data_IF_808269231917
#
_entry.id   IF_808269231917
#
_cell.length_a   1.000
_cell.length_b   1.000
_cell.length_c   1.000
_cell.angle_alpha   90.00
_cell.angle_beta   90.00
_cell.angle_gamma   90.00
#
_symmetry.space_group_name_H-M   'P 1'
#
loop_
_entity.id
_entity.type
_entity.pdbx_description
1 polymer ?
#
# COMPACT_ATOMS: atom_id res chain seq x y z
N UNK A 1 -26.62 -23.01 -11.06
CA UNK A 1 -25.89 -22.10 -9.51
C UNK A 1 -24.75 -21.61 -9.53
N UNK A 2 -23.80 -22.48 -10.05
CA UNK A 2 -22.27 -21.85 -10.06
C UNK A 2 -21.95 -20.65 -10.96
N UNK A 3 -22.77 -20.48 -12.16
CA UNK A 3 -22.45 -19.09 -12.72
C UNK A 3 -23.15 -18.05 -12.10
N UNK A 4 -24.07 -18.07 -11.23
CA UNK A 4 -24.76 -17.22 -10.80
C UNK A 4 -24.10 -16.19 -9.93
N UNK A 5 -23.40 -17.28 -9.08
CA UNK A 5 -22.78 -16.87 -8.08
C UNK A 5 -21.09 -16.44 -8.87
N UNK A 6 -20.95 -17.07 -9.62
CA UNK A 6 -19.66 -16.33 -9.80
C UNK A 6 -20.07 -14.81 -10.74
N UNK A 7 -21.29 -14.42 -11.57
CA UNK A 7 -21.34 -13.46 -11.76
C UNK A 7 -21.59 -12.36 -10.75
N UNK A 8 -22.50 -12.34 -9.38
CA UNK A 8 -22.75 -11.81 -8.20
C UNK A 8 -21.33 -10.96 -7.64
N UNK A 9 -20.12 -12.37 -7.67
CA UNK A 9 -18.98 -11.72 -6.84
C UNK A 9 -18.26 -11.09 -7.85
N UNK A 10 -18.59 -11.16 -8.68
CA UNK A 10 -17.44 -9.93 -9.60
C UNK A 10 -18.24 -8.22 -9.49
N UNK A 11 -19.70 -8.97 -9.67
CA UNK A 11 -20.74 -7.43 -9.81
C UNK A 11 -20.19 -6.76 -8.49
N UNK A 12 -19.76 -7.53 -7.34
CA UNK A 12 -19.91 -7.17 -5.77
C UNK A 12 -18.58 -5.99 -5.81
N UNK A 13 -17.04 -6.80 -6.53
CA UNK A 13 -15.89 -6.01 -7.05
C UNK A 13 -15.97 -5.28 -7.37
N UNK A 14 -16.61 -5.03 -8.49
CA UNK A 14 -17.06 -4.03 -9.56
C UNK A 14 -17.18 -3.02 -8.89
N UNK A 15 -18.66 -2.63 -7.87
CA UNK A 15 -19.35 -2.00 -7.19
C UNK A 15 -18.92 -1.30 -6.05
N UNK A 16 -17.15 -2.09 -5.17
CA UNK A 16 -16.77 -1.41 -4.34
C UNK A 16 -15.94 -0.77 -5.11
N UNK A 17 -15.11 -1.17 -6.44
CA UNK A 17 -14.28 0.01 -7.07
C UNK A 17 -15.26 1.37 -7.17
N UNK A 18 -16.11 1.32 -7.86
CA UNK A 18 -17.40 2.34 -8.16
C UNK A 18 -17.64 2.94 -7.47
N UNK A 19 -17.64 2.32 -6.22
CA UNK A 19 -18.22 3.75 -4.90
C UNK A 19 -17.00 3.95 -4.18
N UNK A 20 -15.67 3.63 -4.65
CA UNK A 20 -14.46 4.51 -4.53
C UNK A 20 -14.00 5.32 -5.46
N UNK A 21 -14.42 5.40 -6.50
CA UNK A 21 -14.25 6.21 -7.59
C UNK A 21 -15.18 7.48 -7.51
N UNK A 22 -16.69 7.04 -6.82
CA UNK A 22 -17.47 8.07 -6.64
C UNK A 22 -17.19 8.88 -5.80
N UNK A 23 -16.61 8.16 -4.60
CA UNK A 23 -16.09 8.96 -2.98
C UNK A 23 -14.94 9.83 -3.24
N UNK A 24 -13.75 9.17 -4.42
CA UNK A 24 -12.79 9.99 -4.84
C UNK A 24 -12.91 11.25 -5.89
N UNK A 25 -14.60 11.21 -6.83
CA UNK A 25 -14.82 12.29 -7.36
C UNK A 25 -15.50 13.23 -6.59
N UNK A 26 -16.76 12.98 -5.66
CA UNK A 26 -16.85 13.73 -4.39
C UNK A 26 -15.83 14.44 -3.37
N UNK A 27 -14.49 13.76 -3.47
CA UNK A 27 -13.48 14.87 -2.67
C UNK A 27 -12.78 15.68 -3.56
N UNK A 28 -12.76 15.60 -4.87
CA UNK A 28 -11.84 16.35 -6.10
C UNK A 28 -13.34 17.37 -6.31
N UNK A 29 -14.11 17.15 -5.84
CA UNK A 29 -15.22 18.71 -6.13
C UNK A 29 -15.81 19.36 -4.89
N UNK A 30 -15.21 18.50 -3.74
CA UNK A 30 -15.27 19.72 -2.54
C UNK A 30 -14.00 19.98 -2.18
N UNK A 31 -12.63 19.94 -2.95
CA UNK A 31 -11.86 20.57 -2.37
C UNK A 31 -11.06 21.38 -3.74
N UNK A 32 -10.78 22.63 -3.58
CA UNK A 32 -10.16 23.45 -4.11
C UNK A 32 -9.30 23.39 -4.62
N UNK A 33 -8.27 23.29 -4.03
CA UNK A 33 -6.89 22.52 -4.14
C UNK A 33 -6.80 21.17 -5.16
N UNK A 34 -7.74 20.39 -5.21
CA UNK A 34 -7.92 19.65 -6.34
C UNK A 34 -7.14 18.16 -5.36
N UNK A 35 -6.56 18.19 -4.14
CA UNK A 35 -5.98 17.65 -3.60
C UNK A 35 -4.28 16.94 -3.96
N UNK A 36 -3.72 18.82 -4.27
CA UNK A 36 -2.49 18.72 -4.38
C UNK A 36 -1.69 19.16 -3.42
N UNK A 37 -0.70 18.63 -3.11
CA UNK A 37 0.39 18.95 -1.80
C UNK A 37 1.78 19.75 -2.51
N UNK A 38 2.91 20.14 -1.88
CA UNK A 38 4.02 20.53 -2.04
C UNK A 38 4.52 18.86 -3.18
N UNK A 39 4.73 17.79 -2.85
CA UNK A 39 4.95 16.68 -3.30
C UNK A 39 4.23 16.94 -4.95
N UNK A 40 2.82 16.79 -4.91
CA UNK A 40 1.75 16.88 -5.99
C UNK A 40 2.64 17.59 -7.24
N UNK A 41 2.96 19.17 -6.65
CA UNK A 41 3.82 19.95 -7.30
C UNK A 41 4.84 19.35 -8.20
N UNK A 42 5.68 18.77 -7.84
CA UNK A 42 7.37 18.39 -8.11
C UNK A 42 6.45 17.38 -9.32
N UNK A 43 5.47 16.36 -9.25
CA UNK A 43 5.34 15.22 -9.67
C UNK A 43 4.72 15.88 -11.22
N UNK A 44 3.82 16.56 -10.89
CA UNK A 44 3.45 17.38 -12.21
C UNK A 44 3.99 18.00 -13.27
N UNK A 45 5.53 19.24 -12.63
CA UNK A 45 5.95 20.00 -13.01
C UNK A 45 7.28 18.95 -13.89
N UNK A 46 7.82 17.60 -12.93
CA UNK A 46 8.48 16.61 -13.82
C UNK A 46 7.88 16.41 -15.07
N UNK A 47 6.47 15.74 -14.92
CA UNK A 47 5.56 15.05 -15.87
C UNK A 47 5.39 15.88 -16.99
N UNK A 48 5.17 17.65 -16.61
CA UNK A 48 5.46 18.58 -18.07
C UNK A 48 6.59 18.78 -18.16
N UNK A 49 7.96 18.85 -18.00
CA UNK A 49 8.75 18.69 -18.25
C UNK A 49 9.52 17.61 -19.60
N UNK A 50 9.09 15.88 -18.89
CA UNK A 50 8.76 15.14 -19.98
C UNK A 50 7.99 14.94 -21.22
N UNK A 51 7.10 15.80 -20.98
CA UNK A 51 6.21 16.31 -22.22
C UNK A 51 6.70 16.94 -22.90
N UNK A 52 7.33 18.51 -22.55
CA UNK A 52 8.16 19.33 -23.43
C UNK A 52 9.28 19.33 -23.77
N UNK A 53 9.69 17.55 -23.45
CA UNK A 53 11.28 16.99 -24.28
C UNK A 53 12.24 18.40 -23.47
N UNK A 54 11.81 18.77 -22.52
CA UNK A 54 12.71 18.78 -21.44
C UNK A 54 13.69 18.07 -20.26
N UNK A 55 13.22 16.64 -20.08
CA UNK A 55 13.93 16.02 -19.46
C UNK A 55 13.43 15.98 -18.23
N UNK A 56 13.95 15.20 -17.02
CA UNK A 56 13.04 14.74 -15.93
C UNK A 56 13.65 15.77 -15.15
N UNK A 57 13.14 16.89 -15.37
CA UNK A 57 13.57 18.28 -14.55
C UNK A 57 12.42 18.88 -13.42
N UNK A 58 12.86 19.71 -12.20
CA UNK A 58 12.02 20.06 -11.27
C UNK A 58 12.46 21.59 -11.27
N UNK A 59 11.93 22.53 -10.68
CA UNK A 59 12.59 23.99 -9.83
C UNK A 59 12.29 23.45 -8.58
N UNK A 60 13.65 23.17 -7.75
CA UNK A 60 14.13 22.98 -6.32
C UNK A 60 14.62 24.12 -5.84
N UNK A 61 13.68 24.68 -4.56
CA UNK A 61 14.45 25.74 -4.01
C UNK A 61 14.81 27.30 -4.62
N UNK A 62 14.26 27.35 -5.97
CA UNK A 62 14.24 28.11 -6.74
C UNK A 62 15.20 27.85 -8.17
N UNK A 63 16.06 26.87 -7.88
CA UNK A 63 16.94 26.34 -9.00
C UNK A 63 16.62 24.71 -9.59
N UNK A 64 16.37 25.19 -11.18
CA UNK A 64 16.34 24.25 -12.12
C UNK A 64 16.86 22.85 -11.75
N UNK A 65 16.73 21.28 -11.56
CA UNK A 65 17.73 20.54 -11.49
C UNK A 65 17.18 19.32 -11.83
N UNK A 66 17.85 18.26 -12.07
CA UNK A 66 17.05 16.73 -12.43
C UNK A 66 16.86 16.34 -11.30
N UNK A 67 15.72 15.85 -11.76
CA UNK A 67 14.21 15.42 -10.25
C UNK A 67 15.13 13.98 -9.57
N UNK A 68 16.02 13.93 -8.78
CA UNK A 68 16.30 13.13 -7.91
C UNK A 68 15.64 12.80 -6.81
N UNK A 69 15.05 13.37 -6.06
CA UNK A 69 14.05 13.45 -4.94
C UNK A 69 13.32 12.61 -5.31
N UNK A 70 12.27 12.13 -6.16
CA UNK A 70 11.66 11.18 -6.21
C UNK A 70 12.20 10.34 -7.52
N UNK A 71 11.87 8.30 -8.04
CA UNK A 71 11.75 8.12 -9.16
C UNK A 71 10.92 8.57 -10.16
N UNK A 72 11.29 8.00 -11.42
CA UNK A 72 10.98 8.70 -12.74
C UNK A 72 9.25 8.08 -13.28
N UNK A 73 9.30 7.19 -12.54
CA UNK A 73 7.74 6.29 -13.11
C UNK A 73 6.79 6.69 -13.29
N UNK A 74 6.28 7.60 -11.53
CA UNK A 74 5.26 8.14 -11.30
C UNK A 74 4.54 9.41 -12.39
N UNK A 75 5.63 10.30 -12.57
CA UNK A 75 6.00 11.09 -13.63
C UNK A 75 5.56 10.50 -14.82
N UNK A 76 6.67 10.00 -15.26
CA UNK A 76 6.33 9.19 -16.53
C UNK A 76 5.12 8.88 -17.15
N UNK A 77 4.30 8.20 -16.28
CA UNK A 77 2.93 7.09 -16.17
C UNK A 77 2.03 8.59 -16.37
N UNK A 78 2.62 9.54 -15.87
CA UNK A 78 1.40 11.23 -15.78
C UNK A 78 1.25 11.53 -17.02
N UNK A 79 2.64 11.64 -18.00
CA UNK A 79 3.14 12.21 -18.72
C UNK A 79 2.53 11.62 -19.83
N UNK A 80 2.84 10.06 -20.09
CA UNK A 80 2.04 9.37 -20.94
C UNK A 80 0.51 9.19 -20.86
N UNK A 81 0.17 9.38 -19.70
CA UNK A 81 -1.43 8.92 -19.81
C UNK A 81 -2.04 10.85 -20.65
N UNK A 82 -1.42 11.30 -20.07
CA UNK A 82 -1.63 13.10 -20.83
C UNK A 82 -1.34 12.94 -22.01
N UNK A 83 -0.40 12.72 -22.69
CA UNK A 83 -0.23 12.48 -24.17
C UNK A 83 -1.13 11.59 -24.84
N UNK A 84 -1.54 10.74 -23.87
CA UNK A 84 -2.45 9.59 -24.86
C UNK A 84 -4.18 10.29 -24.95
N UNK A 85 -4.56 11.10 -24.24
CA UNK A 85 -5.50 11.46 -23.47
C UNK A 85 -6.13 12.94 -23.49
N UNK A 86 -4.78 13.51 -24.12
CA UNK A 86 -4.60 15.15 -24.17
C UNK A 86 -5.82 15.67 -22.47
N UNK A 87 -5.55 14.98 -21.36
CA UNK A 87 -6.37 15.94 -20.68
C UNK A 87 -5.14 16.21 -19.75
N UNK A 88 -5.07 17.24 -19.22
CA UNK A 88 -3.85 18.21 -18.28
C UNK A 88 -3.29 16.84 -17.65
N UNK A 89 -1.96 16.92 -17.13
CA UNK A 89 -1.08 16.45 -15.91
C UNK A 89 -1.93 16.29 -14.93
N UNK A 90 -3.14 17.26 -14.27
CA UNK A 90 -3.57 17.50 -12.96
C UNK A 90 -4.55 16.13 -12.72
N UNK A 91 -5.22 16.43 -14.13
CA UNK A 91 -6.21 15.19 -14.31
C UNK A 91 -5.66 13.43 -15.03
N UNK A 92 -5.01 13.66 -16.08
CA UNK A 92 -4.40 12.53 -15.97
C UNK A 92 -4.13 11.63 -14.45
N UNK A 93 -2.98 12.10 -13.60
CA UNK A 93 -2.66 11.88 -12.40
C UNK A 93 -3.40 11.22 -11.62
N UNK A 94 -5.11 11.68 -11.79
CA UNK A 94 -6.26 11.31 -10.74
C UNK A 94 -6.65 9.74 -11.58
N UNK A 95 -6.44 9.74 -12.92
CA UNK A 95 -6.30 9.14 -14.05
C UNK A 95 -5.63 7.92 -13.60
N UNK A 96 -4.55 7.93 -13.61
CA UNK A 96 -3.21 6.72 -13.23
C UNK A 96 -3.10 6.32 -11.89
N UNK A 97 -3.81 6.96 -10.96
CA UNK A 97 -4.12 6.37 -9.45
C UNK A 97 -5.54 5.65 -9.77
N UNK A 98 -6.11 5.82 -10.44
CA UNK A 98 -7.82 5.27 -10.44
C UNK A 98 -7.11 3.55 -11.38
N UNK A 99 -6.72 4.13 -12.16
CA UNK A 99 -6.22 2.98 -13.08
C UNK A 99 -5.09 1.80 -12.38
N UNK A 100 -4.33 2.25 -11.37
CA UNK A 100 -3.57 1.56 -10.51
C UNK A 100 -4.58 0.63 -9.63
N UNK A 101 -5.54 1.25 -9.19
CA UNK A 101 -6.29 0.98 -8.18
C UNK A 101 -6.91 -0.22 -8.74
N UNK A 102 -7.69 0.05 -10.10
CA UNK A 102 -8.14 -0.96 -10.80
C UNK A 102 -7.19 -2.16 -10.93
N UNK A 103 -5.96 -1.78 -11.25
CA UNK A 103 -5.41 -2.69 -11.18
C UNK A 103 -5.07 -3.70 -10.34
N UNK A 104 -5.16 -2.72 -9.38
CA UNK A 104 -4.89 -4.13 -7.97
C UNK A 104 -6.08 -4.69 -7.64
N UNK A 105 -7.40 -4.21 -7.43
CA UNK A 105 -8.84 -5.35 -8.02
C UNK A 105 -8.92 -6.65 -8.74
N UNK A 106 -8.37 -6.34 -9.99
CA UNK A 106 -7.88 -6.99 -11.04
C UNK A 106 -7.31 -8.24 -10.41
N UNK A 107 -6.11 -7.77 -10.13
CA UNK A 107 -4.75 -8.23 -9.58
C UNK A 107 -5.28 -9.51 -8.15
N UNK A 108 -5.91 -9.22 -7.64
CA UNK A 108 -7.00 -9.71 -6.28
C UNK A 108 -8.07 -10.63 -6.89
N UNK A 109 -8.53 -10.06 -8.30
CA UNK A 109 -9.37 -10.93 -8.83
C UNK A 109 -8.90 -12.20 -9.34
N UNK A 110 -7.52 -11.87 -10.24
CA UNK A 110 -6.89 -13.10 -10.81
C UNK A 110 -6.59 -13.86 -9.76
N UNK A 111 -6.48 -13.82 -8.37
CA UNK A 111 -5.36 -14.70 -7.35
C UNK A 111 -6.44 -15.50 -6.76
N UNK A 112 -7.28 -14.49 -6.24
CA UNK A 112 -8.80 -14.96 -4.99
C UNK A 112 -10.32 -15.74 -5.76
N UNK A 113 -10.46 -14.86 -6.87
CA UNK A 113 -11.64 -15.56 -7.60
C UNK A 113 -12.75 -15.30 -7.13
N UNK A 114 -13.57 -16.56 -6.34
CA UNK A 114 -14.74 -16.24 -5.70
C UNK A 114 -14.63 -15.37 -4.20
N UNK A 115 -13.65 -15.57 -3.51
CA UNK A 115 -12.85 -14.69 -2.76
C UNK A 115 -13.26 -13.47 -2.71
N UNK A 116 -11.89 -13.12 -3.50
CA UNK A 116 -11.75 -11.77 -4.67
C UNK A 116 -12.69 -10.44 -3.79
N UNK A 117 -13.65 -10.37 -3.87
CA UNK A 117 -14.79 -9.12 -3.61
C UNK A 117 -14.88 -9.01 -1.65
N UNK A 118 -14.09 -10.34 -1.12
CA UNK A 118 -13.66 -10.39 0.36
C UNK A 118 -12.62 -9.38 0.42
N UNK A 119 -11.73 -9.96 -0.19
CA UNK A 119 -10.15 -9.49 0.32
C UNK A 119 -9.49 -8.41 -0.26
N UNK A 120 -10.79 -7.79 -1.17
CA UNK A 120 -10.99 -6.27 -1.82
C UNK A 120 -11.53 -5.32 -0.88
N UNK A 121 -11.93 -5.73 0.24
CA UNK A 121 -12.38 -5.03 1.10
C UNK A 121 -11.65 -4.10 1.59
N UNK A 122 -9.87 -4.41 2.15
CA UNK A 122 -8.88 -4.15 2.48
C UNK A 122 -8.62 -2.69 1.52
N UNK A 123 -8.72 -2.59 0.55
CA UNK A 123 -8.78 -1.34 -0.49
C UNK A 123 -9.74 0.21 -0.15
N UNK A 124 -10.25 -0.18 0.43
CA UNK A 124 -11.89 0.09 0.98
C UNK A 124 -11.93 1.33 2.25
N UNK A 125 -10.20 0.82 2.71
CA UNK A 125 -10.36 2.06 4.35
C UNK A 125 -9.92 3.65 3.44
N UNK A 126 -9.99 4.15 4.41
CA UNK A 126 -10.60 5.74 4.10
C UNK A 126 -8.94 6.44 4.21
N UNK A 127 -7.86 6.18 4.67
CA UNK A 127 -6.58 5.98 4.47
C UNK A 127 -6.37 5.66 3.19
N UNK A 128 -6.73 4.99 2.21
CA UNK A 128 -6.26 4.43 0.96
C UNK A 128 -7.02 5.18 -0.01
N UNK A 129 -7.90 5.69 0.20
CA UNK A 129 -9.00 6.36 -0.57
C UNK A 129 -8.27 7.84 -0.54
N UNK A 130 -8.32 7.83 0.49
CA UNK A 130 -6.86 9.51 0.81
C UNK A 130 -5.73 9.65 -0.36
N UNK A 131 -5.14 8.37 -0.23
CA UNK A 131 -4.05 7.90 -1.12
C UNK A 131 -4.01 7.84 -2.73
N UNK A 132 -5.72 7.41 -2.70
CA UNK A 132 -5.82 7.55 -4.23
C UNK A 132 -6.49 8.51 -4.85
N UNK A 133 -6.93 9.66 -3.70
CA UNK A 133 -7.56 10.90 -4.20
C UNK A 133 -6.15 11.96 -4.37
N UNK A 134 -5.13 11.60 -3.51
CA UNK A 134 -4.20 12.98 -4.12
C UNK A 134 -3.22 11.90 -5.49
N UNK A 135 -2.59 13.40 -5.68
CA UNK A 135 -1.41 13.04 -6.71
C UNK A 135 -0.23 12.46 -6.17
N UNK A 136 -0.09 11.46 -5.42
CA UNK A 136 1.03 10.84 -4.78
C UNK A 136 1.05 9.50 -5.52
N UNK A 137 2.54 9.23 -5.32
CA UNK A 137 3.07 7.58 -6.42
C UNK A 137 2.37 6.57 -5.79
N UNK A 138 2.32 6.65 -4.51
CA UNK A 138 1.91 5.89 -3.59
C UNK A 138 0.69 4.81 -4.25
N UNK A 139 -0.60 5.03 -4.64
CA UNK A 139 -1.07 4.49 -5.38
C UNK A 139 -0.94 3.39 -6.52
N UNK A 140 0.11 3.59 -7.41
CA UNK A 140 1.15 3.02 -8.33
C UNK A 140 2.00 2.36 -7.79
N UNK A 141 2.45 2.60 -6.61
CA UNK A 141 3.56 1.78 -5.78
C UNK A 141 2.51 0.50 -5.35
N UNK A 142 1.82 1.10 -4.66
CA UNK A 142 0.78 -0.14 -3.36
C UNK A 142 0.77 -1.54 -5.00
N UNK A 143 0.17 -1.14 -6.13
CA UNK A 143 -0.19 -1.98 -7.31
C UNK A 143 0.91 -2.87 -7.88
N UNK A 144 2.64 -2.27 -7.65
CA UNK A 144 3.42 -3.06 -8.37
C UNK A 144 3.98 -4.04 -6.74
N UNK A 145 3.69 -3.53 -5.68
CA UNK A 145 4.07 -4.10 -4.43
C UNK A 145 3.35 -5.13 -4.37
N UNK A 146 1.59 -4.89 -4.61
CA UNK A 146 0.82 -6.08 -4.30
C UNK A 146 0.74 -7.25 -5.97
N UNK A 147 1.29 -6.73 -6.87
CA UNK A 147 1.64 -7.40 -8.03
C UNK A 147 2.43 -8.07 -8.13
N UNK A 148 3.93 -7.86 -6.87
CA UNK A 148 4.81 -8.90 -6.44
C UNK A 148 4.03 -9.98 -5.88
N UNK A 149 3.50 -9.67 -4.92
CA UNK A 149 3.02 -10.54 -3.80
C UNK A 149 1.86 -11.39 -4.58
N UNK A 150 1.36 -10.95 -5.57
CA UNK A 150 0.26 -11.79 -5.91
C UNK A 150 1.29 -12.67 -6.95
N UNK A 151 2.20 -12.45 -8.10
CA UNK A 151 2.53 -13.47 -8.96
C UNK A 151 3.24 -14.89 -8.68
N UNK A 152 3.07 -15.80 -9.84
CA UNK A 152 3.85 -16.85 -9.07
C UNK A 152 5.09 -16.73 -8.81
N UNK A 153 6.41 -16.00 -8.93
CA UNK A 153 7.46 -15.84 -7.98
C UNK A 153 7.74 -16.01 -7.12
N UNK A 154 6.44 -14.92 -6.43
CA UNK A 154 6.36 -15.21 -4.97
C UNK A 154 6.19 -16.80 -4.58
N UNK A 155 5.72 -17.67 -4.80
CA UNK A 155 6.02 -19.41 -5.10
C UNK A 155 7.12 -20.18 -5.29
N UNK A 156 6.56 -21.12 -4.93
CA UNK A 156 7.62 -22.01 -4.67
C UNK A 156 8.30 -22.98 -6.15
N UNK A 157 7.44 -21.84 -7.26
CA UNK A 157 7.88 -22.24 -8.89
C UNK A 157 8.96 -21.57 -9.43
N UNK A 158 10.06 -22.53 -9.91
CA UNK A 158 11.22 -21.87 -9.89
C UNK A 158 11.54 -22.10 -11.67
N UNK A 159 11.43 -20.65 -13.00
CA UNK A 159 11.35 -20.82 -13.87
C UNK A 159 11.85 -19.16 -14.41
N UNK A 160 12.27 -19.03 -15.52
CA UNK A 160 13.37 -17.46 -16.09
C UNK A 160 12.18 -16.88 -16.62
N UNK A 161 11.23 -17.04 -16.64
CA UNK A 161 9.77 -15.88 -17.25
C UNK A 161 9.56 -16.12 -16.02
N UNK A 162 9.20 -16.51 -14.98
CA UNK A 162 8.75 -16.09 -13.31
C UNK A 162 9.46 -15.33 -12.71
N UNK A 163 11.01 -15.33 -12.85
CA UNK A 163 11.73 -14.65 -12.74
C UNK A 163 11.79 -13.47 -12.96
N UNK A 164 11.56 -13.11 -14.26
CA UNK A 164 11.68 -11.98 -15.46
C UNK A 164 10.37 -11.04 -15.04
N UNK A 165 9.61 -11.54 -14.70
CA UNK A 165 7.92 -11.13 -14.10
C UNK A 165 8.14 -10.47 -12.47
N UNK A 166 8.65 -10.95 -11.66
CA UNK A 166 8.85 -11.04 -10.28
C UNK A 166 10.08 -9.75 -10.77
N UNK A 167 10.74 -9.52 -11.06
CA UNK A 167 11.71 -8.59 -11.62
C UNK A 167 11.22 -7.24 -11.92
N UNK A 168 10.69 -7.61 -13.19
CA UNK A 168 9.33 -6.24 -13.90
C UNK A 168 8.47 -5.80 -12.72
N UNK A 169 7.88 -6.15 -11.70
CA UNK A 169 7.37 -5.62 -10.43
C UNK A 169 8.41 -5.04 -9.53
N UNK A 170 8.91 -5.93 -9.17
CA UNK A 170 10.34 -5.23 -8.20
C UNK A 170 10.91 -3.76 -8.73
N UNK A 171 10.80 -4.04 -10.26
CA UNK A 171 11.60 -2.49 -10.83
C UNK A 171 10.56 -1.33 -10.78
N UNK A 172 8.92 -1.83 -11.53
CA UNK A 172 7.90 -1.13 -11.19
C UNK A 172 7.63 0.11 -9.77
N UNK A 173 8.04 -1.10 -8.98
CA UNK A 173 7.56 -0.53 -7.51
C UNK A 173 9.16 0.33 -7.03
N UNK A 174 10.23 -0.02 -8.00
CA UNK A 174 11.72 0.78 -7.32
C UNK A 174 11.56 2.09 -8.47
N UNK A 175 10.96 2.12 -9.31
CA UNK A 175 10.98 3.40 -10.43
C UNK A 175 9.13 4.15 -10.09
N UNK A 176 8.46 3.63 -9.20
CA UNK A 176 7.51 4.39 -8.66
C UNK A 176 8.21 5.53 -7.49
N UNK A 177 8.48 3.92 -6.19
CA UNK A 177 9.12 4.81 -4.97
C UNK A 177 10.88 4.26 -4.50
N UNK A 178 11.97 4.67 -4.19
CA UNK A 178 13.26 4.19 -3.72
C UNK A 178 12.26 3.59 -2.80
N UNK A 179 11.94 3.39 -1.90
CA UNK A 179 11.22 2.43 -0.84
C UNK A 179 11.41 1.15 -1.56
N UNK A 180 11.01 0.89 -2.16
CA UNK A 180 10.66 -0.43 -3.43
C UNK A 180 12.17 -1.34 -3.24
N UNK A 181 13.22 -0.58 -2.97
CA UNK A 181 14.53 -1.31 -2.48
C UNK A 181 14.45 -2.69 -2.05
N UNK A 182 13.43 -2.22 -0.32
CA UNK A 182 12.90 -3.31 0.46
C UNK A 182 12.54 -4.40 -0.09
N UNK A 183 12.22 -4.71 -1.52
CA UNK A 183 11.85 -5.83 -2.18
C UNK A 183 13.13 -6.92 -2.20
N UNK A 184 14.14 -6.78 -1.80
CA UNK A 184 15.29 -7.13 -1.74
C UNK A 184 15.14 -8.21 -0.82
N UNK A 185 14.48 -7.79 0.44
CA UNK A 185 14.62 -8.32 1.79
C UNK A 185 13.62 -10.16 1.02
N UNK A 186 12.57 -9.87 1.14
CA UNK A 186 11.75 -10.97 0.78
C UNK A 186 12.44 -11.59 -0.79
N UNK A 187 13.15 -11.53 -1.22
CA UNK A 187 13.96 -11.82 -2.19
C UNK A 187 15.15 -12.63 -2.28
N UNK A 188 15.93 -12.12 -1.35
CA UNK A 188 16.79 -12.85 -0.68
C UNK A 188 16.12 -13.69 0.66
N UNK A 189 15.45 -13.72 1.27
CA UNK A 189 14.47 -14.73 2.11
C UNK A 189 14.21 -16.00 1.65
N UNK A 190 13.90 -15.67 0.60
CA UNK A 190 13.42 -16.85 -0.65
C UNK A 190 14.46 -17.34 -1.76
N UNK A 191 15.57 -16.99 -1.38
CA UNK A 191 16.88 -17.53 -1.94
C UNK A 191 16.76 -17.24 -3.58
N UNK A 192 16.51 -15.90 -4.39
CA UNK A 192 15.85 -15.71 -5.33
C UNK A 192 16.74 -14.50 -6.22
N UNK A 193 18.34 -15.08 -5.59
CA UNK A 193 19.51 -14.53 -5.76
C UNK A 193 19.87 -13.93 -7.36
N UNK A 194 19.47 -14.81 -8.33
CA UNK A 194 19.35 -14.11 -9.47
C UNK A 194 18.65 -13.02 -9.91
N UNK A 195 16.87 -12.86 -9.56
CA UNK A 195 16.46 -11.86 -9.60
C UNK A 195 16.86 -10.59 -8.89
N UNK A 196 17.44 -10.98 -7.71
CA UNK A 196 17.60 -9.74 -6.27
C UNK A 196 19.25 -9.46 -7.07
N UNK A 197 20.05 -9.89 -7.83
CA UNK A 197 21.13 -9.56 -8.38
C UNK A 197 20.61 -8.53 -9.30
N UNK A 198 20.31 -8.99 -10.48
CA UNK A 198 19.54 -8.31 -11.50
C UNK A 198 18.94 -6.57 -11.10
N UNK A 199 17.52 -7.18 -10.33
CA UNK A 199 17.36 -6.16 -9.24
C UNK A 199 18.54 -4.73 -8.64
N UNK A 200 19.05 -5.48 -7.79
CA UNK A 200 20.87 -4.72 -7.46
C UNK A 200 21.57 -3.40 -8.25
N UNK A 201 21.84 -4.51 -9.60
CA UNK A 201 22.56 -3.85 -10.61
C UNK A 201 21.76 -2.56 -11.24
N UNK A 202 20.30 -2.88 -11.78
CA UNK A 202 19.19 -1.78 -11.92
C UNK A 202 19.46 -0.98 -10.69
N UNK A 203 19.16 -1.05 -10.18
CA UNK A 203 18.95 -0.18 -8.68
C UNK A 203 20.41 0.88 -8.44
N UNK A 204 21.51 0.04 -8.63
CA UNK A 204 22.77 0.80 -8.47
C UNK A 204 22.92 1.77 -9.42
N UNK A 205 22.53 1.64 -11.01
CA UNK A 205 23.03 1.64 -12.06
C UNK A 205 22.39 3.11 -11.87
N UNK A 206 20.58 3.00 -11.77
CA UNK A 206 19.54 4.15 -11.27
C UNK A 206 20.31 5.28 -10.66
N UNK A 207 20.78 4.58 -9.26
CA UNK A 207 21.14 5.96 -8.13
C UNK A 207 22.77 6.50 -8.92
N UNK A 208 23.34 5.94 -9.14
CA UNK A 208 24.89 6.62 -10.13
C UNK A 208 23.95 7.24 -11.24
N UNK A 209 23.42 7.00 -11.92
CA UNK A 209 22.98 8.08 -13.13
C UNK A 209 22.17 9.26 -12.14
N UNK A 210 21.78 9.24 -11.19
CA UNK A 210 21.27 10.63 -10.60
C UNK A 210 22.46 10.92 -9.90
N UNK A 211 23.12 10.43 -9.57
CA UNK A 211 24.42 10.70 -8.56
C UNK A 211 25.57 11.93 -9.85
N UNK A 212 25.58 11.26 -10.74
CA UNK A 212 26.54 11.64 -12.36
C UNK A 212 24.81 12.82 -12.35
N UNK A 213 23.69 12.93 -12.16
CA UNK A 213 23.17 14.44 -12.62
C UNK A 213 22.99 15.60 -11.31
N UNK A 214 22.87 15.22 -9.67
CA UNK A 214 22.69 15.60 -9.28
C UNK A 214 23.75 15.69 -7.98
N UNK A 215 25.05 14.71 -8.05
CA UNK A 215 26.10 14.86 -6.89
C UNK A 215 25.65 14.11 -5.71
N UNK A 216 24.02 13.42 -5.67
CA UNK A 216 23.36 12.78 -4.76
C UNK A 216 22.64 11.66 -5.44
N UNK A 217 22.73 10.34 -4.60
CA UNK A 217 22.45 8.93 -4.97
C UNK A 217 20.63 9.71 -5.03
N UNK A 218 19.95 10.00 -3.96
CA UNK A 218 18.87 10.59 -4.03
C UNK A 218 18.86 12.15 -3.65
N UNK A 219 17.59 12.34 -4.37
CA UNK A 219 17.08 14.06 -3.83
C UNK A 219 16.85 14.48 -2.06
N UNK A 220 16.70 15.51 -2.31
CA UNK A 220 15.87 15.86 -0.75
C UNK A 220 16.54 15.81 0.27
N UNK A 221 18.11 15.82 0.61
CA UNK A 221 18.83 16.13 1.91
C UNK A 221 18.82 17.18 2.44
N UNK A 222 18.19 17.74 3.43
CA UNK A 222 18.30 19.26 4.37
C UNK A 222 16.62 19.26 4.11
N UNK A 223 15.51 18.47 3.84
CA UNK A 223 14.10 18.83 3.89
C UNK A 223 13.71 19.28 5.05
N UNK A 224 14.69 18.39 5.95
CA UNK A 224 13.92 18.94 7.65
C UNK A 224 14.99 18.90 8.60
N UNK A 225 14.64 19.65 9.39
CA UNK A 225 15.89 20.10 10.89
C UNK A 225 16.41 19.25 11.02
N UNK A 226 17.37 19.37 12.09
CA UNK A 226 17.57 18.23 12.74
C UNK A 226 17.24 17.98 13.88
N UNK A 227 16.10 17.17 13.86
CA UNK A 227 15.78 16.93 15.11
C UNK A 227 16.12 16.01 15.98
N UNK A 228 15.72 16.22 17.53
CA UNK A 228 16.24 14.94 18.36
C UNK A 228 16.07 13.46 18.26
N UNK A 229 16.51 12.76 19.06
CA UNK A 229 16.26 11.62 18.40
C UNK A 229 14.97 11.44 19.84
N UNK A 230 14.73 11.47 20.54
CA UNK A 230 13.53 11.85 21.54
C UNK A 230 12.34 11.82 20.75
N UNK A 231 12.48 13.74 20.15
CA UNK A 231 11.12 13.95 19.93
C UNK A 231 11.01 13.05 18.44
N UNK A 232 12.23 12.82 17.72
CA UNK A 232 11.71 11.49 16.67
C UNK A 232 10.85 10.71 16.83
N UNK A 233 11.91 9.92 18.39
CA UNK A 233 10.94 8.71 18.56
C UNK A 233 9.19 8.71 18.92
N UNK A 234 8.98 9.85 19.51
CA UNK A 234 7.61 10.26 19.96
C UNK A 234 7.51 10.41 18.76
N UNK A 235 7.19 11.06 17.68
CA UNK A 235 6.75 11.45 16.57
C UNK A 235 6.64 10.35 15.82
N UNK A 236 7.57 9.22 15.57
CA UNK A 236 7.60 8.10 15.29
C UNK A 236 6.20 6.68 15.95
N UNK A 237 6.34 7.14 17.33
CA UNK A 237 5.50 6.13 18.08
C UNK A 237 4.21 7.26 18.10
N UNK A 238 3.82 8.32 17.87
CA UNK A 238 2.45 8.95 17.55
C UNK A 238 1.97 8.40 15.65
N UNK A 239 3.25 8.36 15.39
CA UNK A 239 2.66 7.66 13.88
C UNK A 239 2.07 6.56 13.70
N UNK A 240 2.93 5.63 14.58
CA UNK A 240 2.65 4.39 14.45
C UNK A 240 1.25 4.19 15.49
N UNK A 241 0.89 4.78 16.04
CA UNK A 241 -0.76 5.01 16.94
C UNK A 241 -1.93 5.17 16.03
N UNK A 242 -1.24 6.65 15.47
CA UNK A 242 -2.45 7.08 14.40
C UNK A 242 -2.55 6.06 13.09
N UNK A 243 -1.68 5.14 13.03
CA UNK A 243 -1.54 4.12 12.24
C UNK A 243 -2.71 2.63 12.78
N UNK A 244 -2.62 2.60 13.91
CA UNK A 244 -3.53 2.05 14.67
C UNK A 244 -4.95 2.31 14.70
N UNK A 245 -4.93 3.68 14.73
CA UNK A 245 -6.46 4.25 14.29
C UNK A 245 -6.93 4.08 12.98
N UNK A 246 -6.13 3.42 11.85
CA UNK A 246 -5.91 3.57 10.58
C UNK A 246 -7.34 3.30 9.82
N UNK A 247 -8.13 2.78 10.69
CA UNK A 247 -9.64 2.35 9.44
C UNK A 247 -10.50 3.11 10.59
N UNK A 248 -10.45 4.17 11.52
CA UNK A 248 -11.62 4.26 12.51
C UNK A 248 -11.48 6.29 12.60
N UNK A 249 -10.40 6.80 12.68
CA UNK A 249 -10.57 8.03 12.52
C UNK A 249 -9.00 8.82 12.13
N UNK A 250 -9.03 9.58 10.91
CA UNK A 250 -8.11 9.82 10.33
C UNK A 250 -8.30 10.91 9.40
N UNK A 251 -9.49 11.53 9.66
CA UNK A 251 -9.57 12.82 8.45
C UNK A 251 -8.64 13.86 9.88
N UNK A 252 -7.84 14.55 8.09
CA UNK A 252 -7.33 15.62 8.35
C UNK A 252 -7.90 16.49 9.02
N UNK A 253 -9.22 16.73 8.37
CA UNK A 253 -10.30 17.78 8.59
C UNK A 253 -10.54 17.79 10.07
N UNK A 254 -10.18 16.99 11.18
CA UNK A 254 -10.75 16.86 12.69
C UNK A 254 -9.60 17.79 13.16
N UNK A 255 -8.10 18.19 12.63
CA UNK A 255 -7.79 18.93 13.08
C UNK A 255 -8.26 20.45 12.75
N UNK A 256 -9.16 20.64 11.57
CA UNK A 256 -9.41 21.57 11.30
C UNK A 256 -10.36 22.14 12.55
N UNK A 257 -10.12 23.11 13.13
CA UNK A 257 -11.28 23.72 14.01
C UNK A 257 -13.06 24.17 13.63
N UNK A 258 -12.41 23.93 11.95
CA UNK A 258 -14.17 24.82 11.44
C UNK A 258 -15.46 23.76 11.24
N UNK A 259 -15.31 22.36 11.48
CA UNK A 259 -16.24 21.21 11.81
C UNK A 259 -17.44 22.14 12.01
N UNK A 260 -18.49 22.15 11.94
CA UNK A 260 -19.27 21.97 13.20
C UNK A 260 -19.50 20.70 14.01
N UNK A 261 -20.01 20.99 15.42
CA UNK A 261 -19.96 20.21 16.09
C UNK A 261 -20.89 19.02 15.59
N UNK A 262 -21.57 18.95 14.95
CA UNK A 262 -22.86 17.76 14.29
C UNK A 262 -22.01 16.63 13.59
N UNK A 263 -20.75 17.54 12.66
CA UNK A 263 -19.73 16.73 11.78
C UNK A 263 -18.98 15.56 12.67
N UNK A 264 -18.28 16.67 13.63
CA UNK A 264 -17.22 16.12 14.65
C UNK A 264 -18.12 15.00 15.26
N UNK A 265 -19.17 15.13 16.02
CA UNK A 265 -19.84 14.04 17.00
C UNK A 265 -20.52 12.61 15.69
N UNK A 266 -20.47 13.00 14.29
CA UNK A 266 -20.40 11.98 13.22
C UNK A 266 -19.87 10.80 12.99
N UNK A 267 -18.17 11.84 12.74
CA UNK A 267 -17.28 11.26 13.41
C UNK A 267 -16.75 10.44 13.79
N UNK A 268 -17.25 10.96 15.54
CA UNK A 268 -16.67 9.94 16.40
C UNK A 268 -17.94 9.27 16.67
N UNK A 269 -19.10 8.72 16.20
CA UNK A 269 -19.87 7.98 16.08
C UNK A 269 -19.42 7.08 15.14
N UNK A 270 -19.20 7.36 14.06
CA UNK A 270 -18.58 6.03 13.30
C UNK A 270 -17.66 5.14 13.73
N UNK A 271 -16.58 6.12 14.55
CA UNK A 271 -15.28 5.73 14.45
C UNK A 271 -15.50 4.79 15.80
N UNK A 272 -16.38 4.99 16.86
CA UNK A 272 -16.89 4.39 17.63
C UNK A 272 -17.60 2.92 17.43
N UNK A 273 -18.47 2.58 16.55
CA UNK A 273 -18.57 1.54 16.00
C UNK A 273 -18.11 0.61 15.16
N UNK A 274 -16.86 1.47 14.57
CA UNK A 274 -15.70 0.82 13.85
C UNK A 274 -14.87 -0.45 14.83
N UNK A 275 -15.09 0.55 16.37
CA UNK A 275 -14.17 -0.39 17.34
C UNK A 275 -14.95 -1.26 17.70
N UNK A 276 -16.44 -0.81 18.16
CA UNK A 276 -16.57 -2.14 18.31
C UNK A 276 -17.14 -3.13 17.53
N UNK A 277 -17.26 -2.85 16.45
CA UNK A 277 -17.04 -4.11 15.73
C UNK A 277 -15.90 -5.37 15.22
N UNK A 278 -14.54 -4.39 15.25
CA UNK A 278 -13.11 -4.75 15.23
C UNK A 278 -12.96 -5.37 16.64
N UNK A 279 -13.96 -4.85 17.72
CA UNK A 279 -13.96 -5.64 19.10
C UNK A 279 -14.18 -7.00 18.75
N UNK A 280 -15.29 -7.09 18.30
CA UNK A 280 -16.28 -8.16 18.03
C UNK A 280 -15.68 -9.30 16.91
N UNK A 281 -15.13 -8.71 16.15
CA UNK A 281 -14.53 -9.63 15.02
C UNK A 281 -12.87 -10.21 15.56
N UNK A 282 -12.56 -9.15 16.17
CA UNK A 282 -11.42 -9.96 17.21
C UNK A 282 -11.41 -10.92 18.14
N UNK A 283 -12.84 -10.83 18.97
CA UNK A 283 -13.41 -11.89 19.73
C UNK A 283 -13.78 -13.41 19.32
N UNK A 284 -14.25 -13.19 17.94
CA UNK A 284 -14.75 -13.95 17.30
C UNK A 284 -13.58 -15.00 16.29
N UNK A 285 -13.08 -14.24 16.05
CA UNK A 285 -11.36 -14.52 15.17
C UNK A 285 -10.39 -15.31 16.56
N UNK A 286 -10.14 -14.12 17.46
CA UNK A 286 -9.04 -14.50 18.14
C UNK A 286 -8.83 -15.89 18.80
N UNK A 287 -10.11 -16.35 19.03
CA UNK A 287 -9.64 -17.92 19.84
C UNK A 287 -8.89 -18.90 18.82
N UNK A 288 -9.52 -18.39 17.12
CA UNK A 288 -8.74 -19.71 16.07
C UNK A 288 -7.57 -19.27 15.65
N UNK A 289 -7.30 -17.79 16.19
CA UNK A 289 -5.41 -17.25 15.50
C UNK A 289 -4.87 -17.30 17.16
N UNK A 290 -5.47 -17.31 18.36
CA UNK A 290 -4.54 -18.23 19.41
C UNK A 290 -4.24 -19.65 19.18
N UNK A 291 -5.30 -20.61 18.95
CA UNK A 291 -5.28 -21.71 18.95
C UNK A 291 -4.04 -22.18 17.91
N UNK A 292 -4.62 -21.44 16.39
CA UNK A 292 -3.54 -21.46 15.42
C UNK A 292 -1.65 -21.23 15.91
N UNK A 293 -1.94 -20.48 16.61
CA UNK A 293 -0.61 -19.93 17.11
C UNK A 293 0.34 -20.81 17.76
N UNK A 294 -0.49 -21.12 19.04
CA UNK A 294 0.29 -21.88 20.38
C UNK A 294 0.37 -23.21 19.58
N UNK A 295 -0.26 -23.93 19.01
CA UNK A 295 0.21 -24.90 18.16
C UNK A 295 0.85 -24.91 17.15
N UNK A 296 1.51 -24.16 16.45
CA UNK A 296 2.44 -23.45 15.94
C UNK A 296 3.95 -23.07 16.85
N UNK A 297 3.76 -22.94 17.61
CA UNK A 297 4.35 -22.30 18.50
C UNK A 297 5.27 -23.80 18.93
N UNK A 298 3.75 -24.87 19.86
CA UNK A 298 4.48 -25.89 20.35
C UNK A 298 4.66 -26.80 19.63
N UNK A 299 4.75 -27.28 18.40
CA UNK A 299 5.68 -27.72 17.52
C UNK A 299 6.82 -27.08 17.01
N UNK A 300 7.27 -26.12 17.03
CA UNK A 300 8.36 -25.66 16.31
C UNK A 300 9.04 -25.55 17.90
N UNK A 301 8.53 -25.75 19.07
CA UNK A 301 9.33 -26.06 19.96
C UNK A 301 9.46 -27.37 20.36
N UNK A 302 8.75 -28.24 20.27
CA UNK A 302 9.29 -29.92 20.05
C UNK A 302 9.60 -30.78 19.07
N UNK A 303 9.82 -30.24 17.84
CA UNK A 303 10.66 -30.36 16.84
C UNK A 303 12.08 -29.85 16.77
N UNK A 304 12.25 -30.15 17.92
CA UNK A 304 14.19 -30.35 18.00
C UNK A 304 15.18 -30.71 16.44
N UNK A 305 15.24 -29.60 15.68
CA UNK A 305 16.37 -30.29 14.50
C UNK A 305 16.19 -31.61 13.88
N UNK A 306 14.65 -31.94 13.13
CA UNK A 306 14.51 -33.22 12.81
C UNK A 306 12.89 -33.25 12.19
N UNK A 307 13.43 -34.13 10.73
CA UNK A 307 12.96 -34.25 9.46
C UNK A 307 11.81 -34.59 9.84
N UNK A 308 10.63 -34.40 10.52
CA UNK A 308 9.04 -34.88 10.61
C UNK A 308 7.80 -34.09 10.73
N UNK A 309 7.73 -33.35 9.58
CA UNK A 309 6.91 -32.12 9.88
C UNK A 309 6.10 -32.07 8.45
N UNK A 310 5.11 -32.78 8.22
CA UNK A 310 4.72 -32.98 6.83
C UNK A 310 2.95 -32.90 6.90
N UNK A 311 2.36 -33.48 7.72
CA UNK A 311 0.67 -33.38 7.71
C UNK A 311 0.42 -32.53 8.69
N UNK A 312 0.24 -32.12 9.82
CA UNK A 312 -0.66 -31.61 10.87
C UNK A 312 0.27 -29.89 10.62
N UNK A 313 1.32 -29.45 10.44
CA UNK A 313 1.79 -27.98 9.87
C UNK A 313 1.31 -27.51 8.58
N UNK A 314 0.45 -28.37 7.79
CA UNK A 314 0.32 -28.05 6.34
C UNK A 314 -0.45 -26.82 6.54
N UNK A 315 -1.51 -26.39 7.74
CA UNK A 315 -2.40 -25.10 7.47
C UNK A 315 -1.83 -23.60 8.36
N UNK A 316 -1.02 -23.93 9.10
CA UNK A 316 -0.49 -23.10 10.27
C UNK A 316 0.81 -22.49 9.11
N UNK A 317 1.51 -22.94 8.62
CA UNK A 317 2.65 -22.56 7.64
C UNK A 317 2.09 -22.45 6.49
N UNK A 318 0.85 -22.77 6.04
CA UNK A 318 0.36 -21.98 4.90
C UNK A 318 -0.16 -20.26 5.08
N UNK A 319 -0.71 -20.31 6.33
CA UNK A 319 -0.95 -18.82 6.32
C UNK A 319 0.31 -17.97 6.56
N UNK A 320 1.28 -18.52 7.34
CA UNK A 320 2.82 -17.65 7.50
C UNK A 320 3.62 -17.40 6.31
N UNK A 321 3.37 -18.82 5.64
CA UNK A 321 4.10 -18.74 4.19
C UNK A 321 3.16 -17.62 3.17
N UNK A 322 2.25 -16.89 3.87
CA UNK A 322 1.56 -16.17 2.42
C UNK A 322 2.62 -15.05 2.56
N UNK A 323 2.60 -14.53 0.99
CA UNK A 323 3.63 -13.58 0.42
C UNK A 323 3.11 -12.58 1.29
N UNK A 324 1.54 -12.01 1.18
CA UNK A 324 1.41 -11.11 1.84
C UNK A 324 2.60 -10.13 3.46
N UNK A 325 2.41 -11.26 4.28
CA UNK A 325 2.87 -10.99 5.54
C UNK A 325 4.59 -10.92 5.39
N UNK A 326 5.10 -11.77 4.88
CA UNK A 326 6.80 -11.72 4.43
C UNK A 326 6.63 -10.30 3.83
N UNK A 327 6.08 -9.69 2.98
CA UNK A 327 6.61 -8.08 1.80
C UNK A 327 6.35 -7.30 2.88
N UNK A 328 5.03 -7.34 3.46
CA UNK A 328 4.28 -6.47 4.81
C UNK A 328 5.93 -6.03 5.43
N UNK A 329 6.25 -7.62 6.84
CA UNK A 329 6.91 -7.24 7.77
C UNK A 329 8.29 -6.67 7.19
N UNK A 330 8.53 -7.13 5.74
CA UNK A 330 9.82 -6.73 5.49
C UNK A 330 9.65 -4.71 4.83
N UNK A 331 8.52 -4.31 4.46
CA UNK A 331 8.32 -3.20 4.32
C UNK A 331 8.49 -2.33 5.54
N UNK A 332 7.94 -2.89 6.77
CA UNK A 332 7.62 -2.39 8.06
C UNK A 332 9.19 -2.13 8.94
N UNK A 333 9.91 -3.02 8.60
CA UNK A 333 11.13 -3.41 8.89
C UNK A 333 11.75 -2.17 8.15
N UNK A 334 12.23 -2.26 7.18
CA UNK A 334 12.63 -1.20 6.11
C UNK A 334 12.52 0.09 6.22
N UNK A 335 11.16 0.45 6.35
CA UNK A 335 10.89 1.90 7.00
C UNK A 335 10.94 2.43 7.71
N UNK A 336 10.86 1.66 8.97
CA UNK A 336 11.40 2.04 10.49
C UNK A 336 12.94 1.75 10.77
N UNK A 337 14.03 1.09 10.14
CA UNK A 337 15.13 1.27 9.86
C UNK A 337 15.46 2.28 9.41
N UNK A 338 15.28 2.82 8.20
CA UNK A 338 15.42 3.95 7.14
C UNK A 338 14.93 5.12 7.94
N UNK A 339 13.82 5.08 8.99
CA UNK A 339 13.46 6.49 9.61
C UNK A 339 14.09 6.64 10.91
N UNK A 340 14.86 5.44 11.41
CA UNK A 340 15.94 6.05 12.34
C UNK A 340 17.36 6.03 11.70
N UNK A 341 17.67 5.63 10.71
CA UNK A 341 19.16 5.67 10.11
C UNK A 341 19.22 7.37 9.44
N UNK A 342 18.14 8.31 8.62
CA UNK A 342 17.97 9.06 8.32
C UNK A 342 17.58 10.63 9.11
N UNK A 343 17.91 11.49 9.24
CA UNK A 343 17.28 12.25 10.37
C UNK A 343 16.62 13.16 9.52
N UNK A 344 16.33 13.26 7.83
CA UNK A 344 15.66 13.95 7.05
C UNK A 344 14.73 13.55 6.83
N UNK A 345 14.08 12.08 7.26
CA UNK A 345 13.00 11.73 7.08
C UNK A 345 11.86 12.19 7.94
N UNK A 346 10.94 12.65 7.35
CA UNK A 346 9.49 12.32 7.71
C UNK A 346 9.24 11.53 8.90
N UNK A 347 8.16 11.88 9.69
CA UNK A 347 7.66 10.74 10.53
C UNK A 347 7.27 10.12 9.99
N UNK A 348 6.99 8.80 10.82
CA UNK A 348 5.95 7.92 10.26
C UNK A 348 4.30 7.90 10.21
N UNK A 349 4.31 8.83 9.19
CA UNK A 349 2.97 9.20 9.05
C UNK A 349 2.47 8.12 7.95
N UNK A 350 1.15 7.73 7.48
CA UNK A 350 0.00 6.66 6.88
C UNK A 350 0.67 6.44 5.71
N UNK A 351 1.48 7.26 5.45
CA UNK A 351 1.97 7.20 3.56
C UNK A 351 3.18 6.72 3.44
N UNK A 352 3.64 6.86 4.50
CA UNK A 352 4.70 5.53 4.85
C UNK A 352 4.70 4.40 5.32
N UNK A 353 3.51 4.42 6.60
CA UNK A 353 3.10 2.73 6.43
C UNK A 353 1.78 1.74 5.93
N UNK A 354 1.39 2.74 4.94
CA UNK A 354 -0.12 2.53 4.26
C UNK A 354 0.57 0.95 3.41
N UNK A 355 1.41 0.60 2.48
CA UNK A 355 2.00 -0.06 2.20
C UNK A 355 2.18 -1.74 3.07
N UNK A 356 2.19 -1.49 4.13
CA UNK A 356 2.29 -1.93 5.67
C UNK A 356 1.11 -2.72 5.79
N UNK A 357 0.28 -1.38 6.24
CA UNK A 357 -1.13 -1.76 6.68
C UNK A 357 -2.04 -2.69 5.82
N UNK A 358 -1.89 -2.25 4.42
CA UNK A 358 -2.58 -2.50 3.25
C UNK A 358 -2.07 -4.50 3.09
N UNK A 359 -1.04 -4.39 2.96
CA UNK A 359 -0.85 -6.10 2.84
C UNK A 359 -1.07 -7.11 3.79
N UNK A 360 -0.85 -6.07 5.35
CA UNK A 360 -1.55 -7.36 6.33
C UNK A 360 -3.06 -7.49 6.27
N UNK A 361 -3.81 -6.33 5.91
CA UNK A 361 -5.24 -6.34 6.09
C UNK A 361 -5.38 -7.50 4.82
N UNK A 362 -4.62 -7.23 3.64
CA UNK A 362 -5.24 -8.05 2.60
C UNK A 362 -4.67 -9.67 3.35
N UNK A 363 -3.64 -9.62 3.63
CA UNK A 363 -3.35 -11.27 4.16
C UNK A 363 -4.30 -11.60 5.14
N UNK A 364 -4.71 -10.84 6.02
CA UNK A 364 -6.10 -11.29 6.82
C UNK A 364 -6.80 -11.46 6.46
N UNK A 365 -7.40 -10.66 5.13
CA UNK A 365 -8.78 -11.37 4.62
C UNK A 365 -8.44 -12.43 4.04
N UNK A 366 -7.84 -12.36 3.12
CA UNK A 366 -7.66 -13.73 2.51
C UNK A 366 -7.16 -14.96 3.63
N UNK A 367 -6.62 -14.75 4.35
CA UNK A 367 -7.02 -16.11 5.60
C UNK A 367 -8.10 -16.21 5.94
N UNK A 368 -8.96 -15.24 6.59
CA UNK A 368 -10.20 -15.33 6.97
C UNK A 368 -11.15 -16.24 6.01
N UNK A 369 -10.73 -15.95 4.66
CA UNK A 369 -11.69 -16.33 3.30
C UNK A 369 -11.38 -17.82 3.63
N UNK A 370 -10.34 -18.06 3.58
CA UNK A 370 -9.91 -19.71 3.42
C UNK A 370 -10.50 -20.30 4.64
N UNK A 371 -11.07 -19.95 5.92
CA UNK A 371 -11.51 -20.36 6.88
C UNK A 371 -13.05 -20.27 6.71
N UNK A 372 -13.83 -21.44 5.71
CA UNK A 372 -15.57 -21.59 5.42
C UNK A 372 -16.29 -21.31 7.13
N UNK A 373 -15.76 -21.27 8.41
CA UNK A 373 -16.46 -21.35 9.76
C UNK A 373 -16.18 -19.58 10.21
N UNK A 374 -15.21 -19.41 9.58
CA UNK A 374 -14.48 -17.79 10.77
C UNK A 374 -15.24 -17.34 9.37
N UNK A 375 -15.09 -17.18 8.41
CA UNK A 375 -15.48 -16.55 7.28
C UNK A 375 -16.88 -16.06 7.06
N UNK A 376 -17.94 -17.18 7.28
CA UNK A 376 -19.57 -17.44 7.18
C UNK A 376 -20.12 -16.82 8.40
N UNK A 377 -19.27 -16.69 9.23
CA UNK A 377 -19.74 -15.82 11.30
C UNK A 377 -18.95 -14.81 10.93
N UNK A 378 -18.25 -14.28 10.29
CA UNK A 378 -17.10 -12.87 10.27
C UNK A 378 -17.55 -11.97 9.28
N UNK A 379 -17.72 -12.26 7.93
CA UNK A 379 -17.67 -11.55 6.50
C UNK A 379 -18.52 -10.56 6.62
N UNK A 380 -19.47 -10.27 7.22
CA UNK A 380 -20.91 -9.33 6.96
C UNK A 380 -20.32 -8.14 8.27
N UNK A 381 -19.57 -8.80 9.28
CA UNK A 381 -19.11 -7.74 10.01
C UNK A 381 -18.28 -6.50 9.65
N UNK A 382 -16.61 -7.60 8.53
CA UNK A 382 -16.15 -7.15 7.67
C UNK A 382 -16.26 -6.07 6.84
N UNK A 383 -17.60 -6.13 5.63
CA UNK A 383 -18.03 -5.70 5.13
C UNK A 383 -18.25 -4.19 5.73
N UNK A 384 -19.16 -4.59 6.94
CA UNK A 384 -19.94 -3.10 7.88
C UNK A 384 -18.43 -2.42 8.28
N UNK A 385 -17.58 -2.75 8.57
CA UNK A 385 -16.47 -2.05 9.14
C UNK A 385 -15.88 -1.21 7.78
N UNK A 386 -15.58 -2.05 6.60
CA UNK A 386 -15.11 -0.92 5.58
C UNK A 386 -15.95 -0.40 5.07
N UNK A 387 -17.18 -0.47 5.03
CA UNK A 387 -18.12 0.40 4.48
C UNK A 387 -18.41 1.72 5.23
N UNK A 388 -17.84 1.47 6.40
CA UNK A 388 -18.06 2.85 7.89
C UNK A 388 -16.80 3.58 7.37
N UNK A 389 -15.58 2.81 6.73
CA UNK A 389 -14.34 3.34 6.30
C UNK A 389 -14.82 4.35 5.26
N UNK A 390 -15.54 4.08 4.04
CA UNK A 390 -15.61 4.80 3.12
C UNK A 390 -16.67 5.88 3.68
N UNK A 391 -18.07 5.71 4.80
CA UNK A 391 -18.55 7.20 4.98
C UNK A 391 -17.84 7.75 5.95
N UNK A 392 -16.58 7.52 6.56
CA UNK A 392 -15.45 8.23 7.50
C UNK A 392 -14.84 8.99 5.97
N UNK A 393 -14.56 8.61 4.63
CA UNK A 393 -13.74 9.17 3.35
C UNK A 393 -14.60 9.98 2.73
N UNK A 394 -16.12 9.86 3.04
CA UNK A 394 -16.99 11.26 2.35
C UNK A 394 -16.51 13.09 2.55
N UNK A 395 -16.55 13.51 1.55
CA UNK A 395 -16.08 14.84 2.20
C UNK A 395 -17.41 15.22 2.98
N UNK A 396 -17.29 16.01 4.01
CA UNK A 396 -17.39 17.03 5.14
C UNK A 396 -18.39 18.06 5.32
#
# INVERSE_FOLDING_TARGET
MEGINALRHRILLLSQFLLICAVVYLKLRADSAYFLTPDSHYYLQAAQNLLAGNGYRIVFEGKETFCAIWPVGYSALIAGMSALSTFSVETASKIVNLMALAGCFWLIYRRFQDKAWFVALGLMTSSLVQLYTNTWSETVFLFFVLGFCIHPSSYKEKGTGVEVVGFLWALGAFLTRYAGVFLLIPLLIRRRFRTAIYYSLFISGYLLYNFYQTHTFTGGHGFWPNEPFEERLLRGMRGLGEEALFFAVRDWELKRLTLSASAQWFIYGVALLQFLILTTICRLVGPSVKSGFKNGLKILFRSGFGLQIRNSMGQIRNSMENVFFLVAISYLFFTIVIYFADASIESLYFRRLGPASLLFTVGGLAWVSEQKHIFEKTKWLFVAFFALSIIHSLPK
#
